data_IF_448689444267
#
_entry.id   IF_448689444267
#
_cell.length_a   1.000
_cell.length_b   1.000
_cell.length_c   1.000
_cell.angle_alpha   90.00
_cell.angle_beta   90.00
_cell.angle_gamma   90.00
#
_symmetry.space_group_name_H-M   'P 1'
#
loop_
_entity.id
_entity.type
_entity.pdbx_description
1 polymer ?
#
# COMPACT_ATOMS: atom_id res chain seq x y z
N UNK A 1 12.29 -25.26 16.47
CA UNK A 1 11.59 -25.13 17.48
C UNK A 1 11.74 -23.98 17.96
N UNK A 2 13.30 -23.67 18.74
CA UNK A 2 13.67 -22.70 19.50
C UNK A 2 13.66 -21.37 18.92
N UNK A 3 14.13 -21.23 17.76
CA UNK A 3 14.23 -19.78 16.74
C UNK A 3 13.01 -19.49 16.42
N UNK A 4 11.45 -20.61 15.94
CA UNK A 4 10.59 -20.33 15.35
C UNK A 4 9.52 -19.62 16.85
N UNK A 5 10.09 -20.19 18.17
CA UNK A 5 9.57 -19.63 19.44
C UNK A 5 9.88 -18.14 19.92
N UNK A 6 11.52 -17.53 19.63
CA UNK A 6 11.64 -16.11 19.41
C UNK A 6 11.13 -14.97 18.79
N UNK A 7 11.08 -16.06 17.04
CA UNK A 7 10.54 -14.64 16.26
C UNK A 7 8.87 -14.60 16.11
N UNK A 8 7.73 -15.73 17.29
CA UNK A 8 6.60 -15.39 17.32
C UNK A 8 6.59 -14.37 18.68
N UNK A 9 7.36 -14.70 19.80
CA UNK A 9 7.46 -14.06 21.18
C UNK A 9 7.76 -12.31 20.75
N UNK A 10 8.92 -12.08 19.57
CA UNK A 10 9.77 -10.57 19.37
C UNK A 10 8.69 -10.18 18.46
N UNK A 11 7.79 -10.52 18.06
CA UNK A 11 6.99 -10.05 17.28
C UNK A 11 5.54 -9.84 18.03
N UNK A 12 4.84 -10.41 18.64
CA UNK A 12 4.17 -10.23 19.81
C UNK A 12 4.48 -8.84 20.98
N UNK A 13 5.45 -8.80 21.23
CA UNK A 13 6.14 -7.72 22.17
C UNK A 13 6.71 -6.60 21.16
N UNK A 14 6.26 -7.14 19.81
CA UNK A 14 6.78 -5.16 19.03
C UNK A 14 5.05 -4.99 19.23
N UNK A 15 4.00 -5.91 18.65
CA UNK A 15 2.65 -5.30 18.60
C UNK A 15 1.97 -4.92 20.08
N UNK A 16 2.68 -5.29 20.98
CA UNK A 16 1.75 -5.34 22.21
C UNK A 16 3.12 -3.78 22.85
N UNK A 17 4.10 -3.46 22.67
CA UNK A 17 4.94 -2.20 22.82
C UNK A 17 4.12 -1.07 22.12
N UNK A 18 3.82 -1.22 20.76
CA UNK A 18 3.50 -0.71 19.54
C UNK A 18 1.61 0.14 19.84
N UNK A 19 0.84 -0.94 20.71
CA UNK A 19 -0.25 -0.73 21.12
C UNK A 19 -0.16 -0.06 22.67
N UNK A 20 0.85 -0.14 23.47
CA UNK A 20 1.02 -0.01 24.71
C UNK A 20 1.22 1.66 24.20
N UNK A 21 2.37 2.09 23.38
CA UNK A 21 2.38 3.52 23.28
C UNK A 21 1.33 4.62 22.40
N UNK A 22 0.64 3.97 21.83
CA UNK A 22 -0.17 4.41 20.41
C UNK A 22 -1.43 4.42 21.34
N UNK A 23 -1.95 3.39 22.07
CA UNK A 23 -3.08 3.56 23.16
C UNK A 23 -2.69 4.15 24.68
N UNK A 24 -1.78 3.99 25.43
CA UNK A 24 -1.85 4.15 26.17
C UNK A 24 -0.67 6.02 26.52
N UNK A 25 0.26 5.57 26.22
CA UNK A 25 1.45 6.51 26.19
C UNK A 25 1.11 7.95 25.26
N UNK A 26 0.94 7.91 24.11
CA UNK A 26 0.43 9.08 23.32
C UNK A 26 -0.96 9.66 24.03
N UNK A 27 -1.82 9.15 24.66
CA UNK A 27 -3.20 9.80 24.70
C UNK A 27 -2.72 10.47 26.28
N UNK A 28 -2.08 9.97 27.13
CA UNK A 28 -1.60 10.76 28.46
C UNK A 28 -0.32 11.56 28.28
N UNK A 29 0.38 11.80 27.23
CA UNK A 29 1.44 13.01 27.23
C UNK A 29 0.99 14.03 26.53
N UNK A 30 0.16 13.48 25.70
CA UNK A 30 0.35 14.76 24.52
C UNK A 30 -1.51 15.26 24.40
N UNK A 31 -1.52 16.81 24.11
CA UNK A 31 -2.25 17.76 24.27
C UNK A 31 -3.47 17.44 23.11
N UNK A 32 -4.48 17.09 23.12
CA UNK A 32 -5.49 17.09 22.24
C UNK A 32 -5.43 18.04 20.65
N UNK A 33 -4.68 18.74 20.71
CA UNK A 33 -4.23 19.07 19.32
C UNK A 33 -2.85 18.43 18.74
N UNK A 34 -1.85 17.77 19.31
CA UNK A 34 -0.99 17.12 19.02
C UNK A 34 -1.64 15.43 18.35
N UNK A 35 -2.95 15.30 19.11
CA UNK A 35 -3.22 14.06 19.20
C UNK A 35 -4.19 13.84 18.30
N UNK A 36 -4.92 15.15 17.50
CA UNK A 36 -5.28 14.63 16.65
C UNK A 36 -4.46 15.08 14.86
N UNK A 37 -3.03 15.89 14.98
CA UNK A 37 -1.98 15.62 14.82
C UNK A 37 -1.89 14.31 14.02
N UNK A 38 -1.38 13.74 15.65
CA UNK A 38 -0.94 12.21 15.17
C UNK A 38 -1.81 11.10 14.80
N UNK A 39 -3.26 11.80 15.07
CA UNK A 39 -4.35 10.76 14.64
C UNK A 39 -4.43 10.77 12.34
N UNK A 40 -4.40 12.15 12.11
CA UNK A 40 -3.59 12.03 10.82
C UNK A 40 -2.77 11.49 10.28
N UNK A 41 -1.30 11.64 10.89
CA UNK A 41 -0.77 10.64 10.56
C UNK A 41 -0.96 9.23 10.69
N UNK A 42 -1.36 8.74 11.57
CA UNK A 42 -1.58 7.20 11.58
C UNK A 42 -3.05 6.89 10.39
N UNK A 43 -3.59 7.71 9.91
CA UNK A 43 -4.37 7.50 8.38
C UNK A 43 -3.42 7.32 7.53
N UNK A 44 -2.21 7.54 7.39
CA UNK A 44 -1.20 8.05 6.61
C UNK A 44 -0.36 6.60 6.96
N UNK A 45 -0.04 6.68 7.95
CA UNK A 45 0.74 4.81 8.13
C UNK A 45 -0.24 4.12 7.66
N UNK A 46 -1.66 4.04 8.00
CA UNK A 46 -2.71 2.71 7.40
C UNK A 46 -2.24 1.96 5.43
N UNK A 47 -2.53 3.49 4.75
CA UNK A 47 -1.98 3.62 3.83
C UNK A 47 -1.14 3.35 3.26
N UNK A 48 0.06 3.37 4.26
CA UNK A 48 1.35 3.20 3.88
C UNK A 48 1.92 1.52 4.32
N UNK A 49 0.65 0.73 4.77
CA UNK A 49 1.11 -0.48 5.05
C UNK A 49 0.37 -1.11 4.36
N UNK A 50 -0.75 -1.09 3.07
CA UNK A 50 -1.35 -1.04 2.24
C UNK A 50 -0.49 -0.73 0.63
N UNK A 51 0.37 0.25 0.66
CA UNK A 51 1.67 0.47 -0.10
C UNK A 51 2.21 -0.88 -0.15
N UNK A 52 2.83 -0.74 0.94
CA UNK A 52 3.75 -1.82 2.07
C UNK A 52 3.83 -3.08 1.09
N UNK A 53 2.24 -3.68 1.40
CA UNK A 53 2.31 -5.14 1.34
C UNK A 53 2.03 -5.17 -0.55
N UNK A 54 1.39 -3.89 -1.24
CA UNK A 54 1.35 -4.28 -2.77
C UNK A 54 2.66 -4.22 -3.25
N UNK A 55 3.38 -3.17 -2.64
CA UNK A 55 4.95 -2.88 -3.46
C UNK A 55 5.91 -3.69 -2.79
N UNK A 56 6.13 -3.98 -1.73
CA UNK A 56 7.35 -4.61 -0.52
C UNK A 56 6.98 -6.17 -1.13
N UNK A 57 5.91 -6.71 -0.98
CA UNK A 57 5.69 -7.99 -1.29
C UNK A 57 5.34 -8.49 -2.69
N UNK A 58 4.12 -7.44 -3.29
CA UNK A 58 3.57 -7.97 -4.44
C UNK A 58 4.22 -7.18 -5.91
N UNK A 59 5.59 -6.59 -5.26
CA UNK A 59 6.30 -5.93 -6.53
C UNK A 59 5.44 -4.69 -7.57
N UNK A 60 4.11 -4.70 -7.19
CA UNK A 60 3.38 -3.41 -7.97
C UNK A 60 4.05 -2.20 -7.19
N UNK A 61 4.41 -1.59 -7.96
CA UNK A 61 4.22 0.14 -7.83
C UNK A 61 3.50 0.68 -7.79
N UNK A 62 2.31 1.23 -7.31
CA UNK A 62 0.72 1.60 -7.15
C UNK A 62 1.69 3.35 -6.53
N UNK A 63 1.48 4.05 -8.37
CA UNK A 63 1.43 5.82 -7.50
C UNK A 63 -0.36 6.70 -7.55
N UNK A 64 -1.62 5.44 -7.53
CA UNK A 64 -2.64 6.22 -7.59
C UNK A 64 -3.59 5.82 -6.08
N UNK A 65 -2.66 5.76 -5.04
CA UNK A 65 -3.33 5.52 -3.88
C UNK A 65 -4.24 6.06 -3.34
N UNK A 66 -4.22 7.16 -3.39
CA UNK A 66 -5.13 8.87 -3.10
C UNK A 66 -6.54 8.70 -3.96
N UNK A 67 -6.67 8.16 -5.08
CA UNK A 67 -8.06 7.72 -5.54
C UNK A 67 -9.06 6.93 -4.13
N UNK A 68 -8.01 5.64 -3.67
CA UNK A 68 -8.92 4.68 -3.16
C UNK A 68 -9.31 5.86 -1.43
N UNK A 69 -8.15 6.14 -0.79
CA UNK A 69 -8.04 7.27 0.00
C UNK A 69 -9.61 8.23 -0.43
N UNK A 70 -9.38 8.82 -1.41
CA UNK A 70 -10.20 10.14 -1.54
C UNK A 70 -12.01 9.43 -2.07
N UNK A 71 -12.11 8.34 -2.21
CA UNK A 71 -13.09 7.70 -2.66
C UNK A 71 -13.78 7.35 -0.71
N UNK A 72 -12.81 6.78 -0.16
CA UNK A 72 -13.40 6.68 1.28
C UNK A 72 -13.66 8.22 2.18
N UNK A 73 -13.04 9.23 1.66
CA UNK A 73 -12.92 9.78 2.80
C UNK A 73 -14.22 11.16 1.84
N UNK A 74 -14.74 11.17 1.01
CA UNK A 74 -15.44 11.36 -0.05
C UNK A 74 -16.75 10.93 0.77
N UNK A 75 -16.82 9.68 0.43
CA UNK A 75 -18.12 8.81 0.97
C UNK A 75 -18.30 9.48 2.73
N UNK A 76 -17.54 9.58 3.45
CA UNK A 76 -17.85 9.57 5.00
C UNK A 76 -17.73 11.14 5.01
N UNK A 77 -17.61 12.42 3.94
CA UNK A 77 -17.53 13.21 3.77
C UNK A 77 -19.26 13.72 3.52
N UNK A 78 -19.48 12.72 2.72
CA UNK A 78 -21.14 13.11 2.46
C UNK A 78 -21.74 13.06 3.44
N UNK A 79 -21.59 11.66 4.35
CA UNK A 79 -22.36 11.30 5.05
C UNK A 79 -22.49 12.16 6.41
N UNK A 80 -21.40 12.87 6.95
CA UNK A 80 -21.10 13.77 7.99
C UNK A 80 -21.77 15.15 7.15
N UNK A 81 -21.78 15.29 6.12
CA UNK A 81 -22.60 16.88 5.54
C UNK A 81 -23.94 17.02 5.57
N UNK A 82 -24.65 15.40 5.49
CA UNK A 82 -26.38 15.12 5.48
C UNK A 82 -26.75 15.33 6.88
N UNK A 83 -25.37 14.07 7.67
CA UNK A 83 -25.95 14.37 9.59
C UNK A 83 -25.87 15.78 9.53
N UNK A 84 -25.20 16.47 9.70
CA UNK A 84 -24.84 18.11 10.33
C UNK A 84 -26.46 18.85 9.29
N UNK A 85 -26.99 18.55 8.47
CA UNK A 85 -27.54 19.76 7.34
C UNK A 85 -29.28 19.76 7.76
N UNK A 86 -28.92 17.59 8.78
CA UNK A 86 -30.00 17.68 8.96
C UNK A 86 -30.55 17.80 10.80
N UNK A 87 -29.59 17.84 10.98
CA UNK A 87 -29.50 18.31 12.60
C UNK A 87 -29.41 19.79 13.20
N UNK A 88 -28.75 20.48 12.16
CA UNK A 88 -28.48 22.09 12.47
C UNK A 88 -28.93 23.16 11.70
N UNK A 89 -28.98 21.89 10.42
CA UNK A 89 -29.68 23.31 8.74
C UNK A 89 -30.98 23.12 8.45
N UNK A 90 -32.13 22.28 8.78
CA UNK A 90 -33.78 22.59 8.92
C UNK A 90 -34.01 22.33 7.76
N UNK A 91 -33.48 22.18 6.57
CA UNK A 91 -33.86 21.60 5.90
C UNK A 91 -33.49 20.50 4.77
N UNK A 92 -32.58 19.82 5.52
CA UNK A 92 -31.82 18.56 5.37
C UNK A 92 -30.58 18.82 3.89
N UNK A 93 -30.81 19.53 3.66
CA UNK A 93 -29.31 20.04 2.56
C UNK A 93 -28.19 20.91 2.82
N UNK A 94 -26.82 20.11 2.48
CA UNK A 94 -25.74 21.12 2.68
C UNK A 94 -25.82 22.67 1.98
N UNK A 95 -25.51 23.11 3.12
CA UNK A 95 -25.13 24.22 2.96
C UNK A 95 -24.81 24.90 0.91
N UNK A 96 -23.57 24.40 1.01
CA UNK A 96 -23.05 24.66 -0.12
C UNK A 96 -23.74 23.89 -1.73
N UNK A 97 -24.82 22.99 -1.46
CA UNK A 97 -25.54 22.56 -2.26
C UNK A 97 -26.83 23.98 -3.12
N UNK A 98 -27.06 24.10 -1.54
CA UNK A 98 -28.26 25.55 -2.05
C UNK A 98 -27.31 26.56 -2.55
N UNK A 99 -25.55 26.79 -2.41
CA UNK A 99 -25.33 28.09 -2.77
C UNK A 99 -24.91 27.85 -4.16
N UNK A 100 -24.15 26.36 -4.80
CA UNK A 100 -23.77 26.49 -6.14
C UNK A 100 -24.40 25.15 -6.85
N UNK A 101 -25.65 24.91 -6.43
CA UNK A 101 -25.99 23.30 -6.72
C UNK A 101 -27.83 23.88 -7.34
N UNK A 102 -28.67 22.79 -7.43
CA UNK A 102 -30.46 23.08 -7.43
C UNK A 102 -30.71 23.12 -5.98
N UNK A 103 -29.90 23.45 -5.12
CA UNK A 103 -30.66 22.82 -3.78
C UNK A 103 -31.41 21.81 -2.96
N UNK A 104 -31.00 20.89 -3.97
CA UNK A 104 -31.61 19.45 -3.54
C UNK A 104 -30.70 19.03 -3.49
N UNK A 105 -30.92 17.47 -2.85
CA UNK A 105 -30.00 16.38 -2.22
C UNK A 105 -29.76 15.40 -3.59
N UNK A 106 -28.78 15.11 -4.28
CA UNK A 106 -28.70 14.68 -5.45
C UNK A 106 -28.95 12.83 -4.52
N UNK A 107 -29.51 12.30 -5.43
CA UNK A 107 -30.24 10.36 -5.13
C UNK A 107 -29.13 9.64 -5.19
N UNK A 108 -28.10 9.73 -5.31
CA UNK A 108 -26.94 8.86 -5.24
C UNK A 108 -26.31 9.27 -3.99
N UNK A 109 -26.48 10.53 -3.10
CA UNK A 109 -26.59 10.98 -1.84
C UNK A 109 -26.99 10.44 -1.04
N UNK A 110 -28.39 10.00 -0.85
CA UNK A 110 -29.36 9.39 0.07
C UNK A 110 -29.49 8.41 0.22
N UNK A 111 -28.51 7.29 -0.03
CA UNK A 111 -28.39 6.17 0.91
C UNK A 111 -26.99 6.63 1.85
N UNK A 112 -26.54 7.30 1.46
CA UNK A 112 -25.19 7.93 2.75
C UNK A 112 -26.20 8.98 4.13
N UNK A 113 -27.66 8.90 4.21
CA UNK A 113 -28.31 9.23 5.34
C UNK A 113 -27.61 8.02 6.36
N UNK A 114 -27.96 6.72 6.00
CA UNK A 114 -27.51 5.65 7.08
C UNK A 114 -25.75 5.38 7.07
N UNK A 115 -25.53 5.53 8.66
CA UNK A 115 -24.45 5.07 8.87
C UNK A 115 -23.98 4.18 8.53
N UNK A 116 -24.70 3.00 9.14
CA UNK A 116 -24.33 1.72 8.18
C UNK A 116 -24.01 1.51 6.70
N UNK A 117 -24.64 2.26 6.04
CA UNK A 117 -24.67 2.51 4.30
C UNK A 117 -23.03 2.80 4.17
N UNK A 118 -23.03 3.88 5.12
CA UNK A 118 -21.58 4.49 5.05
C UNK A 118 -20.34 3.70 4.99
N UNK A 119 -20.76 3.30 6.16
CA UNK A 119 -19.24 2.14 6.89
C UNK A 119 -19.42 1.32 5.51
N UNK A 120 -19.96 0.31 5.29
CA UNK A 120 -20.08 -0.73 4.32
C UNK A 120 -19.71 -0.02 2.89
N UNK A 121 -20.11 1.50 2.78
CA UNK A 121 -19.46 1.79 1.19
C UNK A 121 -17.94 2.33 1.33
N UNK A 122 -18.14 2.86 2.22
CA UNK A 122 -16.01 3.18 2.67
C UNK A 122 -15.67 1.61 2.46
N UNK A 123 -15.69 0.66 2.61
CA UNK A 123 -15.05 -0.42 2.54
C UNK A 123 -15.45 -1.16 0.96
N UNK A 124 -16.36 -1.11 0.71
CA UNK A 124 -17.16 -1.75 -0.73
C UNK A 124 -16.58 -1.01 -1.74
N UNK A 125 -17.04 0.55 -1.72
CA UNK A 125 -16.85 1.01 -2.89
C UNK A 125 -14.92 0.96 -3.54
N UNK A 126 -14.08 1.91 -2.60
CA UNK A 126 -12.66 1.72 -2.76
C UNK A 126 -12.35 -0.10 -3.96
N UNK A 127 -12.79 -1.42 -2.45
CA UNK A 127 -12.85 -2.37 -2.58
C UNK A 127 -13.10 -2.54 -4.33
N UNK A 128 -14.65 -2.55 -4.93
CA UNK A 128 -14.87 -2.62 -6.11
C UNK A 128 -14.41 -1.94 -7.08
N UNK A 129 -14.05 -0.65 -6.97
CA UNK A 129 -12.88 -0.03 -7.94
C UNK A 129 -11.36 -0.53 -8.31
N UNK A 130 -11.15 -0.88 -7.01
CA UNK A 130 -9.64 -1.39 -7.39
C UNK A 130 -10.07 -2.85 -7.82
N UNK A 131 -11.01 -3.93 -7.60
CA UNK A 131 -11.34 -5.30 -7.98
C UNK A 131 -11.44 -5.01 -9.68
N UNK A 132 -12.37 -4.00 -10.29
CA UNK A 132 -12.57 -3.79 -11.69
C UNK A 132 -11.25 -3.17 -12.59
N UNK A 133 -10.11 -2.19 -11.60
CA UNK A 133 -9.23 -1.67 -12.20
C UNK A 133 -7.98 -2.69 -12.52
N UNK A 134 -7.77 -3.65 -11.34
CA UNK A 134 -6.94 -4.75 -11.20
C UNK A 134 -7.22 -5.87 -12.17
N UNK A 135 -8.86 -6.34 -12.20
CA UNK A 135 -8.90 -7.64 -13.21
C UNK A 135 -8.81 -6.90 -14.86
N UNK A 136 -8.83 -5.23 -15.14
CA UNK A 136 -8.91 -4.65 -16.25
C UNK A 136 -7.15 -4.65 -16.63
N UNK A 137 -6.21 -4.42 -15.44
CA UNK A 137 -4.80 -3.81 -15.96
C UNK A 137 -4.39 -5.05 -15.53
N UNK A 138 -4.20 -6.28 -14.75
CA UNK A 138 -3.82 -7.47 -14.56
C UNK A 138 -3.87 -8.15 -15.43
N UNK A 139 -5.21 -8.74 -15.67
CA UNK A 139 -5.60 -9.77 -17.05
C UNK A 139 -4.77 -9.04 -18.37
N UNK A 140 -4.83 -7.95 -18.69
CA UNK A 140 -4.12 -7.39 -19.83
C UNK A 140 -2.55 -7.66 -19.77
N UNK A 141 -2.39 -7.92 -18.74
CA UNK A 141 -0.56 -8.23 -18.40
C UNK A 141 -0.05 -6.86 -18.44
N UNK A 142 -0.36 -5.98 -17.90
CA UNK A 142 0.15 -4.68 -17.86
C UNK A 142 1.31 -4.30 -16.80
N UNK A 143 2.82 -4.43 -16.97
CA UNK A 143 3.45 -4.71 -15.95
C UNK A 143 4.75 -3.37 -15.27
N UNK A 144 5.06 -3.35 -14.24
CA UNK A 144 5.95 -2.33 -14.28
C UNK A 144 5.97 -0.42 -14.34
N UNK A 145 6.67 -0.27 -15.03
CA UNK A 145 6.07 1.28 -15.03
C UNK A 145 5.31 1.52 -15.60
N UNK A 146 4.34 0.74 -16.48
CA UNK A 146 3.51 1.03 -17.22
C UNK A 146 1.93 1.00 -16.21
N UNK A 147 2.29 0.23 -15.48
CA UNK A 147 0.76 0.22 -14.11
C UNK A 147 1.42 1.25 -12.83
N UNK A 148 2.54 1.91 -13.08
CA UNK A 148 2.69 3.19 -11.83
C UNK A 148 2.11 4.34 -12.83
N UNK A 149 2.55 4.12 -14.01
CA UNK A 149 1.94 5.44 -14.96
C UNK A 149 0.30 5.74 -14.96
N UNK A 150 -0.04 4.59 -15.35
CA UNK A 150 -1.94 3.93 -15.23
C UNK A 150 -2.23 4.94 -13.82
N UNK A 151 -1.84 4.48 -12.82
CA UNK A 151 -2.19 4.48 -11.52
C UNK A 151 -2.26 5.76 -11.23
N UNK A 152 -1.13 6.66 -12.05
CA UNK A 152 -0.86 8.09 -11.63
C UNK A 152 -2.08 8.96 -12.22
N UNK A 153 -2.13 8.51 -13.31
CA UNK A 153 -3.35 9.18 -14.64
C UNK A 153 -4.57 9.00 -13.98
N UNK A 154 -4.92 7.56 -13.09
CA UNK A 154 -5.85 7.23 -12.77
C UNK A 154 -6.28 8.57 -11.40
N UNK A 155 -5.76 9.07 -10.93
CA UNK A 155 -5.24 9.96 -9.75
C UNK A 155 -5.61 11.19 -10.06
N UNK A 156 -5.03 11.67 -10.90
CA UNK A 156 -4.64 13.18 -12.02
C UNK A 156 -6.63 13.00 -12.45
N UNK A 157 -6.83 12.19 -13.11
CA UNK A 157 -8.11 12.29 -13.22
C UNK A 157 -9.18 12.11 -12.72
N UNK A 158 -9.34 11.24 -11.63
CA UNK A 158 -10.27 11.78 -10.37
C UNK A 158 -9.99 12.40 -9.29
N UNK A 159 -9.18 13.46 -9.03
CA UNK A 159 -8.79 14.72 -8.61
C UNK A 159 -9.63 16.39 -9.77
N UNK A 160 -9.20 16.01 -11.45
CA UNK A 160 -9.99 16.88 -12.16
C UNK A 160 -11.83 16.33 -12.16
N UNK A 161 -11.95 15.70 -12.49
CA UNK A 161 -13.35 14.65 -12.00
C UNK A 161 -14.02 15.32 -10.62
N UNK A 162 -13.04 15.29 -9.81
CA UNK A 162 -13.86 16.15 -8.36
C UNK A 162 -14.05 17.78 -8.15
N UNK A 163 -13.21 18.26 -9.03
CA UNK A 163 -12.86 19.95 -9.14
C UNK A 163 -14.06 20.36 -10.44
N UNK A 164 -14.52 19.41 -11.30
CA UNK A 164 -15.41 19.55 -11.87
C UNK A 164 -17.00 19.67 -11.59
N UNK A 165 -17.11 19.03 -10.52
CA UNK A 165 -18.51 18.73 -9.79
C UNK A 165 -18.66 19.72 -9.04
N UNK A 166 -18.53 20.87 -8.63
CA UNK A 166 -18.76 21.81 -7.44
C UNK A 166 -19.94 21.78 -6.99
N UNK A 167 -21.20 21.41 -7.82
CA UNK A 167 -22.52 21.66 -7.13
C UNK A 167 -22.87 20.26 -6.11
N UNK A 168 -21.95 19.09 -6.52
CA UNK A 168 -22.28 17.51 -5.42
C UNK A 168 -20.96 17.28 -4.83
N UNK A 169 -19.78 18.07 -5.32
CA UNK A 169 -18.40 17.46 -4.04
C UNK A 169 -17.56 18.65 -3.76
N UNK A 170 -18.17 19.59 -3.74
CA UNK A 170 -17.60 21.35 -3.21
C UNK A 170 -16.56 21.69 -4.34
N UNK A 171 -16.14 21.01 -5.49
CA UNK A 171 -15.80 21.14 -6.55
C UNK A 171 -14.13 21.47 -6.00
N UNK A 172 -13.48 22.53 -6.20
CA UNK A 172 -11.96 22.60 -5.79
C UNK A 172 -11.30 23.21 -4.35
N UNK A 173 -12.72 23.57 -3.68
CA UNK A 173 -12.89 23.55 -1.94
C UNK A 173 -13.00 22.85 -1.18
N UNK A 174 -13.40 21.44 -2.13
CA UNK A 174 -13.79 19.99 -1.22
C UNK A 174 -14.99 20.37 -0.18
N UNK A 175 -14.67 19.53 0.54
CA UNK A 175 -16.00 19.33 1.66
C UNK A 175 -15.55 19.99 2.93
N UNK A 176 -16.15 20.55 3.59
CA UNK A 176 -15.49 21.45 5.15
C UNK A 176 -16.50 21.98 5.86
N UNK A 177 -16.23 22.35 7.04
CA UNK A 177 -16.74 22.50 7.81
C UNK A 177 -17.58 21.38 8.52
N UNK A 178 -17.25 20.19 8.85
CA UNK A 178 -17.68 19.48 9.36
C UNK A 178 -17.89 19.73 11.26
N UNK A 179 -19.35 19.64 11.73
CA UNK A 179 -20.13 19.29 13.02
C UNK A 179 -19.82 18.32 14.08
N UNK A 180 -20.44 17.33 13.59
CA UNK A 180 -20.72 16.33 13.95
C UNK A 180 -19.89 14.79 13.11
N UNK A 181 -19.18 13.94 14.16
CA UNK A 181 -19.36 12.37 13.17
C UNK A 181 -20.03 12.07 14.55
N UNK A 182 -20.92 10.73 13.53
CA UNK A 182 -22.06 10.22 14.11
C UNK A 182 -22.69 10.76 15.21
N UNK A 183 -23.08 11.75 14.89
CA UNK A 183 -23.99 12.64 16.58
C UNK A 183 -22.73 13.17 17.55
N UNK A 184 -21.59 12.94 17.52
CA UNK A 184 -20.47 13.46 18.55
C UNK A 184 -19.80 14.59 18.16
N UNK A 185 -20.15 15.78 18.94
CA UNK A 185 -19.00 17.43 18.20
C UNK A 185 -17.81 16.63 18.18
N UNK A 186 -17.36 17.44 16.72
CA UNK A 186 -16.21 17.40 16.81
C UNK A 186 -15.24 18.81 17.26
N UNK A 187 -15.35 19.52 18.12
CA UNK A 187 -15.05 20.14 19.15
C UNK A 187 -14.58 19.94 19.94
N UNK A 188 -15.63 18.62 20.37
CA UNK A 188 -15.25 18.60 22.16
C UNK A 188 -13.77 17.73 22.37
N UNK A 189 -12.69 18.12 23.26
CA UNK A 189 -11.27 17.50 23.28
C UNK A 189 -11.98 15.76 23.48
N UNK A 190 -13.14 15.62 24.13
CA UNK A 190 -12.96 14.15 24.25
C UNK A 190 -13.64 13.22 22.90
N UNK A 191 -14.18 14.41 21.99
CA UNK A 191 -14.32 13.28 21.09
C UNK A 191 -13.48 12.87 19.94
N UNK A 192 -12.32 13.88 19.89
CA UNK A 192 -11.23 14.15 19.28
C UNK A 192 -10.09 12.76 20.04
N UNK A 193 -10.47 12.81 20.83
CA UNK A 193 -9.08 11.88 22.06
C UNK A 193 -10.12 10.31 21.18
N UNK A 194 -11.52 10.27 21.19
CA UNK A 194 -12.32 9.13 20.32
C UNK A 194 -11.34 8.87 19.13
N UNK A 195 -11.84 9.79 18.28
CA UNK A 195 -11.49 9.98 16.92
C UNK A 195 -9.81 9.45 16.68
N UNK A 196 -9.02 9.63 17.31
CA UNK A 196 -7.77 9.21 17.51
C UNK A 196 -7.55 7.92 18.45
N UNK A 197 -8.08 7.41 18.97
CA UNK A 197 -8.26 6.02 19.46
C UNK A 197 -8.47 5.20 18.10
N UNK A 198 -10.14 5.43 17.36
CA UNK A 198 -10.22 4.80 16.68
C UNK A 198 -8.96 4.49 15.19
N UNK A 199 -8.49 5.98 15.26
CA UNK A 199 -7.45 5.63 14.26
C UNK A 199 -6.31 4.76 14.48
N UNK A 200 -5.94 4.64 16.45
CA UNK A 200 -4.75 3.95 16.39
C UNK A 200 -5.29 2.33 16.47
N UNK A 201 -6.47 1.84 16.74
CA UNK A 201 -7.16 0.46 16.66
C UNK A 201 -6.97 0.23 15.09
N UNK A 202 -7.51 0.81 14.34
CA UNK A 202 -7.74 0.67 13.11
C UNK A 202 -6.37 0.48 12.89
N UNK A 203 -4.95 1.00 12.57
CA UNK A 203 -3.83 0.88 12.30
C UNK A 203 -3.56 -0.70 13.02
N UNK A 204 -3.66 -0.60 14.45
CA UNK A 204 -3.02 -1.85 14.49
C UNK A 204 -3.92 -3.23 13.90
N UNK A 205 -5.33 -2.67 13.64
CA UNK A 205 -5.66 -3.79 12.99
C UNK A 205 -5.30 -3.99 11.41
N UNK A 206 -5.10 -3.25 10.73
CA UNK A 206 -4.61 -3.13 9.65
C UNK A 206 -3.03 -3.78 9.87
N UNK A 207 -2.35 -3.39 10.35
CA UNK A 207 -1.06 -4.37 10.58
C UNK A 207 -1.13 -5.86 10.82
N UNK A 208 -2.03 -6.20 12.03
CA UNK A 208 -2.60 -7.51 12.13
C UNK A 208 -3.02 -8.52 10.57
N UNK A 209 -3.67 -7.63 9.93
CA UNK A 209 -4.40 -8.23 8.63
C UNK A 209 -2.94 -8.55 7.60
N UNK A 210 -1.81 -7.14 7.42
CA UNK A 210 -0.81 -7.09 6.79
C UNK A 210 0.13 -8.42 7.14
N UNK A 211 0.48 -8.30 8.27
CA UNK A 211 1.14 -9.78 8.96
C UNK A 211 0.07 -10.97 8.65
N UNK A 212 -0.65 -11.19 9.12
CA UNK A 212 -1.51 -12.37 8.46
C UNK A 212 -1.40 -12.83 7.01
N UNK A 213 -1.76 -11.74 5.96
CA UNK A 213 -1.94 -11.95 4.50
C UNK A 213 0.03 -12.43 4.43
N UNK A 214 1.04 -11.79 5.22
CA UNK A 214 2.78 -12.24 4.68
C UNK A 214 2.67 -13.46 5.34
N UNK A 215 2.09 -14.00 6.49
CA UNK A 215 2.56 -15.27 6.60
C UNK A 215 1.67 -16.56 6.01
N UNK A 216 0.85 -16.19 5.47
CA UNK A 216 0.19 -17.26 4.97
C UNK A 216 0.41 -17.54 3.57
N UNK A 217 0.55 -18.85 2.88
CA UNK A 217 0.24 -19.51 1.93
C UNK A 217 -0.01 -18.05 0.55
N UNK A 218 -0.45 -17.26 0.80
CA UNK A 218 -0.71 -16.42 -0.23
C UNK A 218 0.23 -15.52 -0.32
N UNK A 219 0.81 -15.46 0.98
CA UNK A 219 1.96 -14.44 1.05
C UNK A 219 3.10 -14.57 0.32
N UNK A 220 3.10 -16.18 0.50
CA UNK A 220 4.50 -16.54 -0.14
C UNK A 220 4.23 -16.97 -1.85
N UNK A 221 3.16 -17.50 -1.81
CA UNK A 221 2.99 -17.28 -3.45
C UNK A 221 2.94 -15.74 -4.39
N UNK A 222 3.02 -14.36 -3.31
CA UNK A 222 2.60 -13.22 -3.37
C UNK A 222 3.89 -12.56 -4.43
N UNK A 223 5.14 -14.02 -3.36
CA UNK A 223 6.64 -13.53 -3.53
C UNK A 223 6.79 -13.99 -4.72
N UNK A 224 6.60 -15.21 -4.99
CA UNK A 224 6.55 -16.05 -5.88
C UNK A 224 6.10 -15.21 -7.24
N UNK A 225 5.02 -14.88 -7.27
CA UNK A 225 4.01 -13.86 -8.34
C UNK A 225 5.22 -12.41 -8.61
N UNK A 226 5.94 -11.91 -7.41
CA UNK A 226 6.54 -11.04 -8.12
C UNK A 226 8.15 -11.32 -8.21
N UNK A 227 8.62 -12.20 -7.83
CA UNK A 227 10.04 -12.83 -8.56
C UNK A 227 10.38 -13.24 -9.51
N UNK A 228 8.88 -14.65 -9.85
CA UNK A 228 8.99 -15.15 -11.22
C UNK A 228 7.31 -15.58 -11.66
N UNK A 229 6.70 -14.42 -12.31
CA UNK A 229 5.80 -14.48 -12.80
C UNK A 229 5.28 -15.84 -13.77
N UNK A 230 5.77 -15.80 -14.49
CA UNK A 230 6.05 -16.78 -15.66
C UNK A 230 5.61 -18.34 -15.13
N UNK A 231 7.02 -18.71 -14.14
CA UNK A 231 6.95 -19.63 -13.37
C UNK A 231 5.61 -20.13 -12.51
N UNK A 232 5.28 -19.26 -12.33
CA UNK A 232 3.87 -19.46 -11.35
C UNK A 232 3.31 -19.06 -12.24
N UNK A 233 3.27 -18.90 -13.25
CA UNK A 233 1.70 -19.18 -14.16
C UNK A 233 2.21 -20.37 -14.91
N UNK A 234 3.06 -21.27 -15.10
CA UNK A 234 3.39 -22.86 -15.20
C UNK A 234 2.97 -23.70 -14.24
N UNK A 235 2.80 -23.51 -13.21
CA UNK A 235 2.14 -24.32 -11.84
C UNK A 235 0.58 -24.19 -12.34
N UNK A 236 0.36 -23.82 -13.23
CA UNK A 236 -1.55 -23.43 -12.83
C UNK A 236 -1.88 -22.34 -11.96
N UNK A 237 -1.22 -21.84 -11.19
CA UNK A 237 -2.11 -20.23 -10.79
C UNK A 237 -1.88 -18.93 -11.34
N UNK A 238 -2.72 -18.32 -11.30
CA UNK A 238 -3.36 -16.92 -11.90
C UNK A 238 -2.71 -15.49 -11.73
N UNK A 239 -1.56 -15.33 -11.80
CA UNK A 239 -0.86 -13.92 -11.09
C UNK A 239 -1.42 -12.78 -11.34
N UNK A 240 -2.35 -12.52 -12.74
CA UNK A 240 -3.46 -11.86 -12.34
C UNK A 240 -4.09 -11.56 -11.29
N UNK A 241 -5.27 -12.60 -10.87
CA UNK A 241 -5.84 -12.76 -9.52
C UNK A 241 -4.87 -12.63 -8.24
N UNK A 242 -4.11 -13.11 -8.31
CA UNK A 242 -2.92 -12.91 -6.86
C UNK A 242 -2.74 -11.29 -6.62
N UNK A 243 -2.31 -10.83 -8.02
CA UNK A 243 -2.34 -9.35 -7.83
C UNK A 243 -3.18 -8.20 -7.20
N UNK A 244 -4.60 -8.52 -8.44
CA UNK A 244 -5.65 -8.04 -8.18
C UNK A 244 -6.09 -8.45 -6.26
N UNK A 245 -5.84 -9.47 -6.13
CA UNK A 245 -6.57 -9.25 -4.65
C UNK A 245 -5.40 -8.55 -3.39
N UNK A 246 -4.26 -8.79 -3.91
CA UNK A 246 -3.60 -7.44 -3.24
C UNK A 246 -3.76 -6.12 -3.39
N UNK A 247 -4.07 -5.42 -4.62
CA UNK A 247 -4.22 -4.45 -5.07
C UNK A 247 -6.09 -4.05 -4.35
N UNK A 248 -6.92 -4.86 -3.94
CA UNK A 248 -8.23 -4.89 -3.53
C UNK A 248 -7.80 -4.46 -1.97
N UNK A 249 -6.70 -5.21 -1.35
CA UNK A 249 -6.56 -4.67 0.22
C UNK A 249 -6.06 -3.54 0.03
N UNK A 250 -5.04 -3.51 -0.27
CA UNK A 250 -4.20 -2.18 -0.27
C UNK A 250 -5.47 -0.86 -0.71
N UNK A 251 -6.39 -0.88 -1.32
CA UNK A 251 -7.32 0.13 -2.04
C UNK A 251 -8.56 0.20 -0.71
N UNK A 252 -8.50 -0.83 -0.10
CA UNK A 252 -9.96 -0.85 1.24
C UNK A 252 -8.90 -0.10 2.32
N UNK A 253 -7.86 -0.58 2.54
CA UNK A 253 -7.00 0.26 3.89
C UNK A 253 -6.90 1.88 3.35
N UNK A 254 -6.62 1.93 2.34
CA UNK A 254 -6.43 3.30 1.50
C UNK A 254 -8.05 4.02 2.26
N UNK A 255 -9.10 3.46 1.86
CA UNK A 255 -10.70 4.01 2.00
C UNK A 255 -10.67 4.21 3.06
N UNK A 256 -10.59 3.13 4.30
CA UNK A 256 -10.63 3.23 5.43
C UNK A 256 -9.63 4.89 6.07
N UNK A 257 -9.11 4.84 5.40
CA UNK A 257 -7.72 5.42 6.21
C UNK A 257 -8.39 7.14 5.94
N UNK A 258 -9.06 6.99 4.32
CA UNK A 258 -9.18 8.56 3.87
C UNK A 258 -11.00 8.79 5.01
N UNK A 259 -11.47 7.72 4.87
CA UNK A 259 -12.81 7.63 5.77
C UNK A 259 -12.50 8.87 7.17
N UNK A 260 -11.24 7.91 7.86
CA UNK A 260 -11.02 8.38 9.35
C UNK A 260 -10.02 9.88 9.44
N UNK A 261 -9.55 10.10 8.07
CA UNK A 261 -8.79 11.19 7.77
C UNK A 261 -10.16 12.57 7.53
N UNK A 262 -11.05 12.43 7.31
CA UNK A 262 -12.39 13.39 7.31
C UNK A 262 -12.55 14.13 8.86
N UNK A 263 -13.08 13.07 9.64
CA UNK A 263 -13.30 13.96 11.10
C UNK A 263 -12.16 14.24 11.73
N UNK A 264 -10.82 13.70 11.77
CA UNK A 264 -9.80 14.11 12.42
C UNK A 264 -9.09 15.52 11.85
N UNK A 265 -9.51 15.71 10.67
CA UNK A 265 -8.76 17.04 9.91
C UNK A 265 -9.66 18.35 9.23
N UNK A 266 -11.06 17.74 9.44
CA UNK A 266 -12.01 18.36 9.12
C UNK A 266 -12.17 19.47 7.75
N UNK A 267 -11.35 18.69 7.18
CA UNK A 267 -11.70 18.93 5.13
C UNK A 267 -10.86 17.42 4.43
N UNK A 268 -11.86 17.47 3.40
CA UNK A 268 -11.09 16.68 1.99
C UNK A 268 -11.66 17.56 0.83
N UNK A 269 -10.55 17.63 0.12
CA UNK A 269 -10.19 18.47 -1.26
C UNK A 269 -9.68 18.00 -2.30
N UNK A 270 -10.10 18.02 -3.72
CA UNK A 270 -9.34 17.11 -4.57
C UNK A 270 -7.74 17.31 -4.35
N UNK A 271 -7.48 18.20 -4.03
CA UNK A 271 -5.76 18.28 -3.79
C UNK A 271 -5.01 17.09 -2.45
N UNK A 272 -5.85 16.90 -2.32
CA UNK A 272 -5.35 15.80 -0.68
C UNK A 272 -5.56 14.35 -1.41
N UNK A 273 -6.29 14.44 -2.61
CA UNK A 273 -6.32 12.88 -3.30
C UNK A 273 -6.11 12.91 -5.02
N UNK A 274 -4.89 13.55 -5.16
CA UNK A 274 -4.08 13.80 -6.20
C UNK A 274 -3.26 12.87 -6.49
N UNK A 275 -2.64 13.42 -7.13
CA UNK A 275 -1.19 12.62 -7.66
C UNK A 275 0.02 13.02 -6.95
N UNK A 276 -0.14 14.63 -6.26
CA UNK A 276 1.11 14.93 -4.83
C UNK A 276 0.71 14.16 -3.77
N UNK A 277 -0.44 13.53 -3.12
CA UNK A 277 -0.66 13.11 -1.83
C UNK A 277 -0.35 11.54 -2.26
N UNK A 278 -0.44 11.00 -3.56
CA UNK A 278 -0.54 9.67 -3.84
C UNK A 278 1.34 9.27 -3.68
N UNK A 279 2.31 10.60 -4.40
CA UNK A 279 3.54 10.56 -4.13
C UNK A 279 4.02 10.36 -3.23
N UNK A 280 3.48 11.58 -2.34
CA UNK A 280 3.98 11.30 -0.21
C UNK A 280 3.66 9.87 0.00
N UNK A 281 2.53 9.48 -0.19
CA UNK A 281 2.11 8.03 0.75
C UNK A 281 3.37 7.28 -0.06
N UNK A 282 3.45 7.31 -1.35
CA UNK A 282 4.98 6.23 -1.59
C UNK A 282 6.13 6.21 -1.23
N UNK A 283 6.79 7.56 -0.76
CA UNK A 283 7.63 8.27 0.03
C UNK A 283 7.86 7.78 1.23
N UNK A 284 6.90 7.66 1.75
CA UNK A 284 6.66 7.79 3.30
C UNK A 284 6.87 5.70 3.39
N UNK A 285 6.87 5.38 2.61
CA UNK A 285 6.89 3.77 2.15
C UNK A 285 8.73 3.86 1.94
N UNK A 286 9.13 4.22 1.20
CA UNK A 286 10.06 3.96 0.56
C UNK A 286 11.43 4.34 1.37
N UNK A 287 11.01 5.55 2.40
CA UNK A 287 12.49 6.18 3.58
C UNK A 287 11.88 5.30 4.40
N UNK A 288 10.47 4.95 5.23
CA UNK A 288 10.60 3.93 6.06
C UNK A 288 11.42 2.28 5.72
N UNK A 289 11.26 1.77 4.52
CA UNK A 289 11.85 0.14 3.98
C UNK A 289 10.67 -0.53 3.71
N UNK A 290 10.11 -0.80 2.73
CA UNK A 290 9.04 -1.24 2.00
C UNK A 290 9.23 -3.02 2.32
N UNK A 291 10.66 -3.63 2.55
CA UNK A 291 10.35 -4.58 3.11
C UNK A 291 10.09 -5.33 4.11
N UNK A 292 10.07 -4.51 4.91
CA UNK A 292 9.55 -4.50 6.61
C UNK A 292 7.98 -4.20 7.11
N UNK A 293 7.09 -4.75 8.10
CA UNK A 293 6.09 -4.47 8.29
C UNK A 293 5.65 -3.06 9.08
N UNK A 294 6.80 -2.94 9.83
CA UNK A 294 6.93 -1.56 10.51
C UNK A 294 7.19 -0.26 9.59
N UNK A 295 8.30 -0.62 8.80
CA UNK A 295 9.23 0.37 7.98
C UNK A 295 8.44 1.02 7.23
N UNK A 296 6.82 1.10 6.75
CA UNK A 296 5.65 1.50 6.34
C UNK A 296 5.40 2.78 6.60
N UNK A 297 4.99 2.06 8.02
CA UNK A 297 4.61 2.92 9.38
C UNK A 297 5.07 3.95 9.85
N UNK A 298 6.60 3.93 9.84
CA UNK A 298 7.27 4.69 11.00
C UNK A 298 7.79 5.68 9.76
N UNK A 299 8.20 5.70 8.57
CA UNK A 299 8.72 6.37 7.37
C UNK A 299 7.36 7.47 7.05
N UNK A 300 5.79 6.93 6.99
CA UNK A 300 5.12 7.49 6.63
C UNK A 300 4.46 8.74 7.77
N UNK A 301 4.67 8.22 9.33
CA UNK A 301 4.60 8.83 10.10
C UNK A 301 6.05 10.02 10.40
N UNK A 302 7.38 9.30 10.07
CA UNK A 302 8.55 10.64 10.27
C UNK A 302 8.43 11.46 8.96
N UNK A 303 7.84 11.36 7.60
CA UNK A 303 7.52 12.11 6.52
C UNK A 303 6.30 13.46 7.01
N UNK A 304 5.01 12.38 7.49
CA UNK A 304 4.15 13.38 7.95
C UNK A 304 4.51 14.60 8.92
N UNK A 305 4.99 13.95 10.29
CA UNK A 305 5.69 14.87 10.89
C UNK A 305 6.65 16.02 10.69
N UNK A 306 7.31 15.56 9.44
CA UNK A 306 8.83 16.44 8.99
C UNK A 306 7.88 17.20 8.36
N UNK A 307 6.63 17.14 7.34
CA UNK A 307 6.20 17.87 6.37
C UNK A 307 5.06 19.02 7.33
N UNK A 308 4.54 18.55 8.77
CA UNK A 308 4.15 19.03 9.13
C UNK A 308 5.10 20.61 9.85
N UNK A 309 6.02 20.19 10.28
CA UNK A 309 7.32 20.93 10.75
C UNK A 309 7.64 21.85 9.78
N UNK A 310 8.26 21.21 8.94
CA UNK A 310 8.47 21.98 7.41
C UNK A 310 7.55 22.52 6.98
N UNK A 311 6.95 22.41 6.74
CA UNK A 311 5.61 23.10 5.79
C UNK A 311 5.35 24.56 6.55
N UNK A 312 5.37 25.03 7.74
CA UNK A 312 5.16 25.85 8.65
C UNK A 312 5.90 27.03 8.75
N UNK A 313 7.19 26.44 8.38
CA UNK A 313 8.58 27.16 8.39
C UNK A 313 8.95 27.44 6.82
N UNK A 314 9.14 26.90 6.22
CA UNK A 314 9.43 26.54 4.69
C UNK A 314 8.37 26.28 3.79
N UNK A 315 7.59 26.77 3.15
CA UNK A 315 5.82 26.33 2.60
C UNK A 315 5.75 26.22 1.41
N UNK A 316 7.01 26.75 0.63
CA UNK A 316 7.36 26.69 -1.00
C UNK A 316 8.52 25.83 -1.32
N UNK A 317 9.58 25.11 -0.21
CA UNK A 317 10.59 24.31 -0.29
C UNK A 317 9.99 23.15 -0.33
N UNK A 318 9.07 22.50 0.70
CA UNK A 318 8.85 21.44 1.37
C UNK A 318 8.64 20.63 0.25
N UNK A 319 8.15 20.60 -0.85
CA UNK A 319 7.68 19.65 -2.27
C UNK A 319 9.37 19.44 -2.81
N UNK A 320 10.07 20.51 -3.15
CA UNK A 320 11.46 20.22 -3.38
C UNK A 320 12.67 19.37 -2.08
N UNK A 321 12.10 19.68 -1.08
CA UNK A 321 12.99 18.84 -0.22
C UNK A 321 12.74 17.52 -0.15
N UNK A 322 10.91 17.31 -0.12
CA UNK A 322 10.54 15.60 -0.09
C UNK A 322 11.03 14.82 -1.58
N UNK A 323 10.72 15.75 -3.12
CA UNK A 323 11.56 15.06 -3.73
C UNK A 323 12.74 14.59 -3.69
N UNK A 324 13.74 15.48 -3.40
CA UNK A 324 15.23 15.72 -2.32
C UNK A 324 15.39 14.26 -1.84
N UNK A 325 14.99 14.18 -0.90
CA UNK A 325 14.94 13.05 0.11
C UNK A 325 14.67 11.93 -0.38
N UNK A 326 13.39 11.66 -1.41
CA UNK A 326 13.46 10.22 -2.28
C UNK A 326 14.30 10.31 -3.16
N UNK A 327 14.90 10.60 -4.04
CA UNK A 327 16.03 10.50 -4.63
C UNK A 327 17.02 9.95 -4.16
N UNK A 328 17.48 10.59 -2.22
CA UNK A 328 18.43 10.11 -1.37
C UNK A 328 18.20 8.83 -1.17
N UNK A 329 17.13 8.36 -0.53
CA UNK A 329 16.67 7.34 -0.03
C UNK A 329 16.47 6.11 -1.08
N UNK A 330 16.20 6.18 -2.46
CA UNK A 330 16.05 5.12 -3.11
C UNK A 330 17.68 4.95 -3.82
N UNK A 331 18.59 6.31 -3.87
CA UNK A 331 20.06 6.27 -4.47
C UNK A 331 21.09 5.55 -3.09
N UNK A 332 20.67 5.80 -2.36
CA UNK A 332 21.76 5.75 -1.35
C UNK A 332 21.27 4.34 -0.25
N UNK A 333 20.05 4.20 -0.02
CA UNK A 333 19.07 3.70 1.01
C UNK A 333 18.25 2.57 0.67
N UNK A 334 18.53 1.68 -0.30
CA UNK A 334 17.46 0.79 -1.10
C UNK A 334 16.51 0.18 -0.17
N UNK A 335 17.47 -0.27 1.29
CA UNK A 335 16.66 -0.94 2.31
C UNK A 335 15.52 -0.13 3.00
N UNK A 336 15.45 1.64 3.17
CA UNK A 336 15.22 2.43 3.74
C UNK A 336 15.59 2.13 5.43
N UNK A 337 15.15 3.22 6.22
CA UNK A 337 15.15 3.70 7.75
C UNK A 337 15.14 2.14 8.29
N UNK A 338 14.74 0.84 8.07
CA UNK A 338 14.45 -0.39 8.76
C UNK A 338 15.91 -1.53 8.35
N UNK A 339 16.60 -0.23 7.16
CA UNK A 339 17.89 -1.60 6.76
C UNK A 339 19.11 -0.99 7.83
N UNK A 340 18.79 0.13 8.93
CA UNK A 340 20.20 0.93 9.57
C UNK A 340 20.13 -0.33 10.57
N UNK A 341 19.82 -0.66 11.44
CA UNK A 341 19.96 -1.69 12.73
C UNK A 341 21.47 -2.77 11.84
N UNK A 342 20.34 -3.21 10.78
CA UNK A 342 21.50 -4.55 9.95
C UNK A 342 22.94 -3.77 9.67
N UNK A 343 22.70 -2.34 9.46
CA UNK A 343 24.14 -1.94 8.31
C UNK A 343 24.88 -1.59 9.48
N UNK A 344 24.55 -1.36 10.90
CA UNK A 344 25.38 -0.72 11.89
C UNK A 344 25.86 -2.38 13.00
N UNK A 345 24.96 -3.37 12.56
CA UNK A 345 24.94 -5.10 13.40
C UNK A 345 26.13 -5.51 12.35
N UNK A 346 26.27 -5.15 10.65
CA UNK A 346 27.43 -5.95 9.77
C UNK A 346 28.59 -5.27 10.41
N UNK A 347 29.04 -4.32 10.84
CA UNK A 347 30.22 -4.05 10.89
C UNK A 347 30.98 -4.66 12.26
N UNK A 348 30.22 -5.60 13.23
CA UNK A 348 30.51 -6.38 14.23
C UNK A 348 30.80 -8.00 13.88
N UNK A 349 30.79 -8.50 12.51
CA UNK A 349 30.99 -9.41 11.99
C UNK A 349 31.75 -9.55 10.92
N UNK A 350 33.06 -8.88 10.63
CA UNK A 350 33.87 -9.55 9.86
C UNK A 350 34.73 -10.41 10.54
N UNK A 351 33.98 -12.09 10.59
CA UNK A 351 34.95 -12.58 10.93
C UNK A 351 36.35 -13.02 9.87
N UNK A 352 36.99 -13.34 10.84
CA UNK A 352 38.67 -13.15 9.37
C UNK A 352 38.65 -14.60 9.08
N UNK A 353 37.81 -15.11 9.07
CA UNK A 353 37.87 -16.70 8.65
C UNK A 353 36.72 -17.51 8.01
N UNK A 354 36.52 -16.45 7.19
CA UNK A 354 35.50 -17.44 5.91
C UNK A 354 36.61 -17.64 4.71
N UNK A 355 36.85 -18.65 4.70
CA UNK A 355 37.50 -19.32 3.51
C UNK A 355 37.10 -18.22 2.06
N UNK A 356 38.71 -17.63 1.12
CA UNK A 356 38.34 -17.46 -0.21
C UNK A 356 37.84 -18.48 -1.02
N UNK A 357 36.61 -17.95 -1.63
CA UNK A 357 36.08 -18.66 -2.61
C UNK A 357 36.55 -18.58 -4.13
N UNK A 358 37.35 -18.00 -4.25
CA UNK A 358 39.00 -17.73 -5.16
C UNK A 358 40.10 -18.25 -4.51
N UNK A 359 40.31 -18.69 -3.24
CA UNK A 359 41.53 -19.93 -3.31
C UNK A 359 41.35 -20.72 -4.10
N UNK A 360 42.76 -21.27 -4.50
CA UNK A 360 42.70 -22.55 -5.54
C UNK A 360 43.06 -23.76 -4.70
N UNK A 361 42.49 -24.86 -4.79
CA UNK A 361 42.32 -26.05 -3.64
C UNK A 361 43.55 -25.90 -3.25
N UNK A 362 44.21 -26.32 -2.33
CA UNK A 362 44.93 -26.70 -1.47
C UNK A 362 45.80 -27.94 -1.61
N UNK A 363 46.81 -27.87 -1.91
CA UNK A 363 47.13 -28.85 -2.69
C UNK A 363 48.05 -30.37 -2.18
N UNK A 364 47.35 -30.06 -0.97
CA UNK A 364 47.58 -31.02 0.18
C UNK A 364 46.64 -32.54 0.27
N UNK A 365 45.21 -32.30 0.31
CA UNK A 365 44.48 -33.26 -0.58
C UNK A 365 45.34 -34.51 -1.40
N UNK A 366 45.36 -35.87 -1.19
CA UNK A 366 46.07 -36.89 -1.80
C UNK A 366 44.97 -36.94 -2.79
N UNK A 367 45.03 -36.83 -4.13
CA UNK A 367 44.22 -37.34 -5.71
C UNK A 367 44.50 -38.63 -5.54
N UNK A 368 43.31 -39.56 -5.23
CA UNK A 368 43.53 -40.70 -5.69
C UNK A 368 43.78 -41.29 -6.97
N UNK A 369 44.60 -42.45 -7.20
CA UNK A 369 44.27 -42.56 -9.03
C UNK A 369 43.00 -42.59 -10.07
N UNK A 370 43.23 -41.86 -10.70
CA UNK A 370 42.18 -41.81 -11.60
C UNK A 370 41.39 -43.27 -11.71
N UNK A 371 40.27 -43.91 -11.31
CA UNK A 371 39.82 -44.77 -12.15
C UNK A 371 39.65 -44.64 -13.89
N UNK A 372 40.10 -45.85 -13.88
CA UNK A 372 40.60 -46.42 -15.70
C UNK A 372 39.00 -46.62 -16.22
N UNK A 373 38.50 -45.50 -17.17
CA UNK A 373 37.41 -45.51 -17.75
C UNK A 373 37.80 -46.64 -18.87
N UNK A 374 36.82 -47.49 -19.08
CA UNK A 374 36.58 -48.56 -19.87
C UNK A 374 36.53 -47.89 -21.18
N UNK A 375 36.98 -48.76 -22.41
CA UNK A 375 37.13 -48.64 -23.48
C UNK A 375 35.65 -48.47 -23.96
N UNK A 376 35.19 -47.69 -25.09
CA UNK A 376 34.09 -47.15 -25.47
C UNK A 376 34.23 -47.86 -26.98
N UNK A 377 33.79 -49.05 -27.14
CA UNK A 377 33.74 -49.45 -28.03
C UNK A 377 33.07 -49.12 -29.56
N UNK A 378 33.70 -49.36 -30.90
CA UNK A 378 33.52 -48.89 -32.12
C UNK A 378 31.84 -48.00 -32.37
N UNK A 379 31.27 -47.21 -33.54
CA UNK A 379 30.19 -46.87 -33.07
C UNK A 379 29.70 -47.95 -34.45
N UNK A 380 28.77 -48.48 -33.69
CA UNK A 380 27.80 -49.30 -34.71
C UNK A 380 27.58 -48.79 -36.01
N UNK A 381 27.79 -49.56 -37.16
CA UNK A 381 27.23 -49.38 -38.64
C UNK A 381 25.77 -48.81 -39.07
N UNK A 382 25.82 -47.67 -39.98
CA UNK A 382 24.14 -47.48 -39.93
C UNK A 382 23.12 -48.42 -40.87
N UNK A 383 21.97 -48.74 -40.23
CA UNK A 383 20.91 -49.89 -40.51
C UNK A 383 20.89 -49.25 -42.35
N UNK A 384 21.00 -50.15 -42.92
CA UNK A 384 20.59 -49.99 -44.48
C UNK A 384 19.07 -49.56 -44.80
N UNK A 385 18.23 -49.77 -43.67
CA UNK A 385 16.87 -50.15 -44.20
C UNK A 385 15.99 -48.70 -43.83
N UNK A 386 17.03 -47.64 -43.42
CA UNK A 386 16.39 -46.32 -43.51
C UNK A 386 16.03 -45.35 -44.70
N UNK A 387 17.04 -46.15 -45.59
CA UNK A 387 17.20 -44.92 -47.34
C UNK A 387 16.17 -45.36 -48.10
N UNK A 388 15.55 -46.31 -47.77
CA UNK A 388 14.47 -47.08 -49.13
C UNK A 388 12.92 -46.22 -48.65
N UNK A 389 12.83 -45.78 -47.71
CA UNK A 389 12.01 -44.55 -46.81
C UNK A 389 11.33 -43.49 -47.45
N UNK A 390 12.85 -42.79 -47.98
CA UNK A 390 13.00 -41.02 -47.96
C UNK A 390 12.10 -40.74 -49.95
N UNK A 391 12.10 -41.75 -50.91
CA UNK A 391 11.67 -41.80 -51.89
C UNK A 391 10.30 -42.03 -52.60
N UNK A 392 9.63 -41.71 -51.78
CA UNK A 392 8.09 -42.40 -52.15
C UNK A 392 7.46 -40.29 -52.38
N UNK A 393 7.05 -39.81 -53.31
CA UNK A 393 6.52 -38.49 -53.43
C UNK A 393 4.81 -38.68 -53.60
N UNK A 394 3.64 -38.59 -52.50
CA UNK A 394 2.83 -38.13 -52.37
C UNK A 394 2.02 -37.59 -53.23
N UNK A 395 1.31 -38.25 -54.17
CA UNK A 395 -0.14 -37.27 -54.74
C UNK A 395 -0.71 -37.08 -54.23
N UNK A 396 -1.38 -35.27 -54.92
CA UNK A 396 -1.74 -34.41 -54.27
C UNK A 396 -3.30 -34.77 -55.00
N UNK A 397 -4.09 -35.77 -54.41
CA UNK A 397 -5.52 -35.60 -55.09
C UNK A 397 -6.34 -34.30 -54.38
N UNK A 398 -7.23 -33.97 -55.31
CA UNK A 398 -8.44 -33.04 -54.62
C UNK A 398 -9.11 -32.58 -53.00
#
# INVERSE_FOLDING_TARGET
>A
MKILLRGRLGTAAGFTLGAVLLLGVAPAVLPAFNLSLLGKFLCFAIVAVGIGLAWGRGGMLTLGQGVFFGLGAYIMAMHMKLADASLFGGSGVPDFMSLYGSGEVPGWWEPFRSPAVTILAVVLVPGLVALVLGLAIFKRRVKGAYFAILSQALAAAFAVFLIGQQATTGGSNGLNGFRSFFGFDLKDPNNKLMLYMIAAVVLLLSLAIARQLMHSRFGELLVAVRDQEERVRFLGYDPATVKTVIYVVAAVLAGVAGALFVPLVGIISPADVGVIPSIAFLIGVAIGGRATLLGPVLGAVSVAAAQSSLSSTFPSFWVYFQGLLFVLVIGFMPGGLASLPALLGRRRRTSPDAPDPLAPPDASDPVGPPEASDPVGPPDAPDPDVEERATKPEEISR
#
